data_IF_346757191746
#
_entry.id   IF_346757191746
#
_cell.length_a   1.000
_cell.length_b   1.000
_cell.length_c   1.000
_cell.angle_alpha   90.00
_cell.angle_beta   90.00
_cell.angle_gamma   90.00
#
_symmetry.space_group_name_H-M   'P 1'
#
loop_
_entity.id
_entity.type
_entity.pdbx_description
1 polymer ?
#
# COMPACT_ATOMS: atom_id res chain seq x y z
N UNK A 1 -32.26 8.21 16.21
CA UNK A 1 -31.42 7.75 17.36
C UNK A 1 -29.90 8.56 17.64
N UNK A 2 -30.37 9.58 18.24
CA UNK A 2 -28.73 10.38 18.60
C UNK A 2 -27.53 9.19 19.71
N UNK A 3 -26.21 9.00 18.56
CA UNK A 3 -25.91 8.12 19.32
C UNK A 3 -25.06 8.81 20.30
N UNK A 4 -24.23 10.36 20.29
CA UNK A 4 -23.27 11.17 20.75
C UNK A 4 -23.43 12.70 20.18
N UNK A 5 -22.99 13.57 21.59
CA UNK A 5 -23.44 15.02 20.89
C UNK A 5 -22.37 15.46 21.27
N UNK A 6 -22.00 16.77 21.04
CA UNK A 6 -21.14 17.99 21.31
C UNK A 6 -19.36 17.12 21.16
N UNK A 7 -18.51 17.69 21.96
CA UNK A 7 -17.02 17.56 21.75
C UNK A 7 -17.11 15.75 21.71
N UNK A 8 -17.51 15.37 22.59
CA UNK A 8 -17.44 13.68 22.51
C UNK A 8 -17.63 13.05 21.52
N UNK A 9 -18.78 13.68 20.37
CA UNK A 9 -19.06 13.10 19.40
C UNK A 9 -18.44 13.08 17.99
N UNK A 10 -17.58 14.44 18.30
CA UNK A 10 -16.53 14.63 17.57
C UNK A 10 -15.01 13.92 17.59
N UNK A 11 -14.90 13.94 18.75
CA UNK A 11 -13.43 13.02 18.92
C UNK A 11 -13.97 11.76 18.63
N UNK A 12 -14.77 10.99 19.09
CA UNK A 12 -15.84 9.73 18.47
C UNK A 12 -15.56 9.39 17.19
N UNK A 13 -15.90 10.48 16.42
CA UNK A 13 -16.11 10.65 15.10
C UNK A 13 -14.33 10.55 14.21
N UNK A 14 -13.36 11.57 14.62
CA UNK A 14 -12.00 11.03 14.21
C UNK A 14 -11.62 9.67 14.79
N UNK A 15 -11.49 9.42 16.25
CA UNK A 15 -10.91 8.41 16.39
C UNK A 15 -11.62 7.02 15.11
N UNK A 16 -13.17 6.97 15.02
CA UNK A 16 -13.56 5.98 14.09
C UNK A 16 -13.33 6.51 12.53
N UNK A 17 -12.70 7.55 12.27
CA UNK A 17 -11.93 7.85 10.95
C UNK A 17 -10.58 7.41 10.69
N UNK A 18 -9.99 7.48 11.67
CA UNK A 18 -8.64 7.37 12.11
C UNK A 18 -8.56 5.87 11.90
N UNK A 19 -9.11 4.89 12.64
CA UNK A 19 -9.07 3.73 12.48
C UNK A 19 -9.34 2.61 11.30
N UNK A 20 -10.16 3.48 10.23
CA UNK A 20 -11.10 3.61 9.28
C UNK A 20 -9.64 3.42 8.23
N UNK A 21 -8.62 4.59 8.87
CA UNK A 21 -8.03 4.80 7.07
C UNK A 21 -6.80 3.77 7.72
N UNK A 22 -6.44 3.32 8.95
CA UNK A 22 -5.84 2.95 9.37
C UNK A 22 -5.90 1.26 8.54
N UNK A 23 -7.17 0.75 8.48
CA UNK A 23 -7.73 -0.59 8.00
C UNK A 23 -7.65 -0.83 6.79
N UNK A 24 -7.74 0.65 6.39
CA UNK A 24 -7.55 0.58 4.83
C UNK A 24 -6.14 0.52 4.04
N UNK A 25 -5.34 0.91 4.71
CA UNK A 25 -3.74 1.55 5.16
C UNK A 25 -3.44 -0.80 4.74
N UNK A 26 -3.78 -0.98 6.31
CA UNK A 26 -3.44 -2.01 6.26
C UNK A 26 -3.82 -3.39 5.14
N UNK A 27 -4.80 -3.27 4.79
CA UNK A 27 -5.81 -3.91 3.63
C UNK A 27 -4.57 -3.82 2.36
N UNK A 28 -4.40 -2.65 1.85
CA UNK A 28 -3.68 -2.41 1.14
C UNK A 28 -2.02 -2.96 1.02
N UNK A 29 -1.37 -2.51 2.38
CA UNK A 29 0.02 -3.25 2.35
C UNK A 29 0.22 -4.98 2.16
N UNK A 30 -0.92 -5.56 2.90
CA UNK A 30 -1.20 -6.78 2.47
C UNK A 30 -1.45 -7.53 1.96
N UNK A 31 -2.23 -6.93 0.34
CA UNK A 31 -2.49 -7.28 -0.83
C UNK A 31 -0.98 -6.82 -1.64
N UNK A 32 -0.18 -5.55 -1.38
CA UNK A 32 0.68 -5.32 -1.87
C UNK A 32 1.60 -6.70 -1.55
N UNK A 33 1.79 -7.39 -0.41
CA UNK A 33 2.60 -8.19 -0.39
C UNK A 33 2.29 -9.69 -1.17
N UNK A 34 1.30 -9.66 -1.32
CA UNK A 34 0.28 -11.09 -2.17
C UNK A 34 1.18 -11.11 -3.76
N UNK A 35 0.81 -9.52 -4.60
CA UNK A 35 1.46 -9.02 -5.59
C UNK A 35 2.66 -8.74 -5.32
N UNK A 36 3.84 -8.63 -4.56
CA UNK A 36 5.03 -9.08 -4.69
C UNK A 36 5.75 -10.22 -4.85
N UNK A 37 4.87 -11.48 -3.96
CA UNK A 37 5.16 -12.44 -3.99
C UNK A 37 5.09 -13.49 -5.23
N UNK A 38 3.81 -13.16 -5.85
CA UNK A 38 3.06 -13.44 -7.05
C UNK A 38 3.96 -13.23 -8.40
N UNK A 39 4.60 -11.87 -8.52
CA UNK A 39 5.51 -11.08 -8.83
C UNK A 39 6.84 -12.10 -8.60
N UNK A 40 7.32 -12.17 -8.00
CA UNK A 40 8.55 -12.78 -7.79
C UNK A 40 8.47 -14.29 -7.74
N UNK A 41 7.72 -14.91 -7.96
CA UNK A 41 7.58 -16.25 -8.21
C UNK A 41 7.29 -16.30 -9.91
N UNK A 42 6.48 -15.63 -10.37
CA UNK A 42 6.30 -15.38 -11.89
C UNK A 42 8.08 -15.36 -12.70
N UNK A 43 8.86 -13.89 -12.08
CA UNK A 43 10.00 -14.33 -12.37
C UNK A 43 11.36 -14.94 -12.03
N UNK A 44 10.72 -16.21 -11.25
CA UNK A 44 11.64 -16.74 -11.34
C UNK A 44 11.18 -18.37 -11.97
N UNK A 45 9.78 -18.32 -12.44
CA UNK A 45 9.42 -19.23 -13.35
C UNK A 45 9.02 -18.97 -14.61
N UNK A 46 9.46 -17.75 -14.64
CA UNK A 46 9.09 -17.58 -16.35
C UNK A 46 10.30 -17.53 -17.05
N UNK A 47 10.96 -17.78 -18.45
CA UNK A 47 11.52 -18.16 -18.89
C UNK A 47 12.03 -17.72 -20.03
N UNK A 48 13.20 -17.08 -20.71
CA UNK A 48 13.40 -16.22 -21.93
C UNK A 48 15.13 -16.01 -21.64
N UNK A 49 15.44 -16.06 -23.19
CA UNK A 49 16.70 -15.95 -23.22
C UNK A 49 17.71 -16.92 -22.84
N UNK A 50 17.35 -17.71 -22.69
CA UNK A 50 17.95 -19.65 -22.29
C UNK A 50 17.05 -19.25 -20.39
N UNK A 51 16.94 -18.62 -19.85
CA UNK A 51 17.43 -18.45 -18.43
C UNK A 51 15.58 -17.72 -17.74
N UNK A 52 15.43 -18.34 -16.08
CA UNK A 52 14.83 -17.70 -15.52
C UNK A 52 14.66 -16.04 -16.02
N UNK A 53 13.70 -15.44 -16.30
CA UNK A 53 13.78 -13.90 -16.33
C UNK A 53 14.25 -13.15 -14.73
N UNK A 54 14.16 -13.29 -13.56
CA UNK A 54 14.55 -13.29 -12.67
C UNK A 54 16.19 -12.82 -12.37
N UNK A 55 16.59 -13.31 -13.26
CA UNK A 55 18.33 -13.69 -12.95
C UNK A 55 19.20 -12.23 -13.65
N UNK A 56 18.06 -11.62 -14.67
CA UNK A 56 18.25 -10.27 -15.29
C UNK A 56 18.46 -9.04 -13.90
N UNK A 57 19.68 -8.88 -14.13
CA UNK A 57 20.21 -7.66 -12.76
C UNK A 57 19.04 -6.59 -12.71
N UNK A 58 18.37 -6.07 -13.78
CA UNK A 58 17.46 -5.07 -13.95
C UNK A 58 16.40 -5.38 -13.58
N UNK A 59 15.85 -6.90 -13.86
CA UNK A 59 14.43 -6.98 -12.69
C UNK A 59 14.67 -7.59 -11.46
N UNK A 60 15.64 -7.86 -10.92
CA UNK A 60 16.42 -8.25 -9.77
C UNK A 60 16.36 -7.22 -8.66
N UNK A 61 16.75 -6.04 -9.16
CA UNK A 61 17.23 -4.77 -8.69
C UNK A 61 15.29 -4.11 -8.09
N UNK A 62 14.85 -4.06 -9.70
CA UNK A 62 13.56 -3.71 -9.74
C UNK A 62 12.61 -4.11 -8.31
N UNK A 63 12.52 -5.51 -8.26
CA UNK A 63 11.63 -6.42 -7.17
C UNK A 63 12.85 -5.84 -5.63
N UNK A 64 13.89 -5.97 -5.49
CA UNK A 64 14.67 -5.04 -3.85
C UNK A 64 14.10 -3.86 -4.05
N UNK A 65 13.77 -3.17 -4.80
CA UNK A 65 13.24 -1.63 -4.73
C UNK A 65 11.83 -1.73 -4.06
N UNK A 66 11.15 -2.63 -5.02
CA UNK A 66 9.62 -2.64 -4.26
C UNK A 66 9.19 -3.38 -3.05
N UNK A 67 10.48 -4.59 -2.49
CA UNK A 67 10.55 -5.36 -1.27
C UNK A 67 10.57 -4.38 -0.17
N UNK A 68 11.82 -3.24 -0.70
CA UNK A 68 11.93 -2.19 0.09
C UNK A 68 10.68 -1.21 0.70
N UNK A 69 10.19 -0.64 -0.29
CA UNK A 69 9.00 -0.01 -0.21
C UNK A 69 7.87 -0.62 0.74
N UNK A 70 7.80 -1.92 0.48
CA UNK A 70 6.61 -2.53 1.34
C UNK A 70 6.67 -2.43 2.58
N UNK A 71 8.35 -2.66 2.90
CA UNK A 71 8.24 -2.70 4.35
C UNK A 71 8.27 -1.38 4.96
N UNK A 72 8.77 -0.81 4.71
CA UNK A 72 8.32 0.82 4.76
C UNK A 72 6.96 0.99 5.35
N UNK A 73 5.92 0.68 3.88
CA UNK A 73 4.88 0.94 4.22
C UNK A 73 4.43 0.12 5.57
N UNK A 74 4.51 -1.49 5.42
CA UNK A 74 4.31 -2.27 6.48
C UNK A 74 4.88 -1.77 8.03
N UNK A 75 5.84 -0.98 7.98
CA UNK A 75 6.35 -0.82 9.24
C UNK A 75 5.56 0.63 9.48
N UNK A 76 5.49 1.50 9.04
CA UNK A 76 4.72 2.61 9.47
C UNK A 76 3.34 2.44 9.54
N UNK A 77 2.65 1.24 8.63
CA UNK A 77 1.23 0.67 9.14
C UNK A 77 0.82 -0.09 10.27
N UNK A 78 1.72 -0.47 10.58
CA UNK A 78 1.85 -1.02 12.35
C UNK A 78 2.22 0.03 13.24
N UNK A 79 3.14 0.93 12.83
CA UNK A 79 3.30 2.35 13.87
C UNK A 79 1.88 3.14 13.89
N UNK A 80 1.12 3.62 12.90
CA UNK A 80 0.19 3.83 12.95
C UNK A 80 -1.43 3.20 13.63
N UNK A 81 -1.03 1.71 13.75
CA UNK A 81 -2.30 1.04 14.09
C UNK A 81 -1.92 1.55 16.07
N UNK A 82 -0.58 0.99 15.87
CA UNK A 82 0.24 1.10 17.61
C UNK A 82 -0.05 2.36 18.41
N UNK A 83 -0.37 3.41 17.51
CA UNK A 83 -0.38 4.82 17.68
C UNK A 83 -1.25 5.70 17.85
N UNK A 84 -2.74 4.71 17.67
CA UNK A 84 -4.20 5.17 17.02
C UNK A 84 -4.06 6.23 18.00
N UNK A 85 -4.23 6.01 19.37
CA UNK A 85 -4.89 6.95 20.32
C UNK A 85 -3.79 7.83 21.49
N UNK A 86 -2.59 7.60 20.69
CA UNK A 86 -1.32 8.52 21.37
C UNK A 86 -1.50 9.75 20.47
N UNK A 87 -0.82 10.87 21.24
CA UNK A 87 -0.41 12.35 21.08
C UNK A 87 -0.03 12.18 19.48
N UNK A 88 0.85 11.68 18.94
CA UNK A 88 1.30 11.78 17.78
C UNK A 88 0.62 10.77 16.78
N UNK A 89 -0.02 10.04 17.31
CA UNK A 89 -1.35 9.88 16.28
C UNK A 89 -1.63 9.76 15.03
N UNK A 90 -1.85 10.99 14.78
CA UNK A 90 -2.87 11.50 14.04
C UNK A 90 -1.27 11.34 12.57
N UNK A 91 -0.26 12.19 13.21
CA UNK A 91 1.06 12.34 12.64
C UNK A 91 1.68 11.30 11.78
N UNK A 92 1.63 10.15 12.83
CA UNK A 92 2.00 8.90 12.39
C UNK A 92 1.11 8.14 11.41
N UNK A 93 -0.29 8.55 11.23
CA UNK A 93 -1.20 8.07 10.42
C UNK A 93 -0.99 8.68 8.97
N UNK A 94 -0.65 9.93 9.12
CA UNK A 94 -0.69 10.84 8.04
C UNK A 94 0.79 10.47 6.87
N UNK A 95 1.83 10.15 7.93
CA UNK A 95 3.34 9.21 7.65
C UNK A 95 2.69 7.66 6.53
N UNK A 96 1.96 7.34 7.73
CA UNK A 96 1.85 5.82 7.41
C UNK A 96 0.63 5.82 5.74
N UNK A 97 0.04 7.04 5.44
CA UNK A 97 -0.69 7.08 4.55
C UNK A 97 0.01 7.77 3.33
N UNK A 98 1.23 8.12 3.18
CA UNK A 98 1.56 9.18 2.37
C UNK A 98 2.83 7.58 1.83
N UNK A 99 3.19 6.90 2.69
CA UNK A 99 4.41 5.34 2.20
C UNK A 99 3.57 4.94 1.88
N UNK A 100 1.59 4.44 2.07
CA UNK A 100 1.30 3.27 1.50
C UNK A 100 0.98 3.91 0.13
N UNK A 101 0.43 4.94 -0.40
CA UNK A 101 -0.10 5.43 -2.03
C UNK A 101 1.38 5.17 -1.95
N UNK A 102 2.51 5.44 -2.03
CA UNK A 102 4.06 5.40 -2.52
C UNK A 102 4.12 4.08 -3.24
N UNK A 103 3.60 2.75 -1.96
CA UNK A 103 3.74 1.43 -2.22
C UNK A 103 3.17 0.87 -3.23
N UNK A 104 1.74 1.21 -2.78
CA UNK A 104 0.83 0.43 -3.58
C UNK A 104 0.91 0.65 -4.93
N UNK A 105 0.84 2.18 -5.34
CA UNK A 105 1.19 2.72 -6.75
C UNK A 105 2.41 2.25 -7.40
N UNK A 106 3.24 1.87 -6.53
CA UNK A 106 4.69 1.75 -7.51
C UNK A 106 4.57 -0.24 -7.59
N UNK A 107 3.81 -0.63 -6.52
CA UNK A 107 4.07 -1.94 -6.32
C UNK A 107 3.03 -2.38 -8.02
N UNK A 108 1.85 -1.95 -7.83
CA UNK A 108 0.66 -2.28 -8.68
C UNK A 108 1.18 -1.97 -10.01
N UNK A 109 1.59 -0.53 -10.51
CA UNK A 109 2.42 -0.55 -11.81
C UNK A 109 3.39 -1.58 -12.53
N UNK A 110 4.59 -1.97 -11.39
CA UNK A 110 5.95 -2.42 -11.58
C UNK A 110 5.51 -4.06 -11.81
N UNK A 111 4.47 -4.41 -10.79
CA UNK A 111 4.12 -6.07 -11.23
C UNK A 111 3.15 -5.91 -12.33
N UNK A 112 2.46 -5.24 -13.00
CA UNK A 112 1.78 -5.03 -14.15
C UNK A 112 3.19 -5.24 -15.29
N UNK A 113 4.05 -4.02 -15.48
CA UNK A 113 5.10 -4.46 -15.73
C UNK A 113 6.01 -5.25 -15.91
N UNK A 114 6.30 -5.92 -14.86
CA UNK A 114 7.17 -7.41 -14.56
C UNK A 114 6.64 -8.51 -15.26
N UNK A 115 5.45 -8.53 -15.07
CA UNK A 115 4.12 -9.75 -16.03
C UNK A 115 4.47 -9.76 -17.70
N UNK A 116 4.89 -8.31 -18.34
CA UNK A 116 4.41 -8.14 -19.47
C UNK A 116 3.00 -8.26 -19.96
N UNK A 117 2.81 -8.38 -21.00
CA UNK A 117 1.08 -8.53 -21.92
C UNK A 117 0.14 -9.08 -20.71
N UNK A 118 0.98 -10.10 -20.00
CA UNK A 118 -0.20 -11.25 -19.37
C UNK A 118 -0.46 -10.50 -18.31
N UNK A 119 -0.15 -9.07 -18.10
CA UNK A 119 -0.63 -8.40 -16.29
C UNK A 119 -1.53 -7.48 -16.85
N UNK A 120 -1.68 -7.54 -17.85
CA UNK A 120 -3.16 -6.76 -18.04
C UNK A 120 -4.24 -7.39 -18.81
N UNK A 121 -4.22 -8.73 -18.55
CA UNK A 121 -5.19 -9.59 -18.75
C UNK A 121 -6.33 -9.90 -17.21
N UNK A 122 -7.39 -10.07 -17.60
CA UNK A 122 -8.45 -10.70 -16.20
C UNK A 122 -7.69 -12.19 -16.26
N UNK A 123 -7.07 -13.33 -16.76
CA UNK A 123 -6.71 -14.13 -16.41
C UNK A 123 -5.76 -14.72 -15.61
N UNK A 124 -4.80 -12.87 -15.15
CA UNK A 124 -3.76 -13.14 -14.26
C UNK A 124 -4.50 -12.52 -12.61
N UNK A 125 -4.31 -13.51 -11.47
CA UNK A 125 -5.19 -13.36 -10.39
C UNK A 125 -4.73 -11.50 -10.08
N UNK A 126 -3.16 -11.35 -9.98
CA UNK A 126 -2.38 -10.54 -10.04
C UNK A 126 -3.29 -9.04 -10.77
N UNK A 127 -3.59 -9.17 -11.60
CA UNK A 127 -3.95 -7.89 -12.42
C UNK A 127 -5.79 -7.29 -11.46
N UNK A 128 -6.42 -8.87 -10.76
CA UNK A 128 -7.54 -8.22 -9.94
C UNK A 128 -6.82 -7.74 -8.61
N UNK A 129 -6.15 -8.09 -8.00
CA UNK A 129 -5.56 -7.44 -6.62
C UNK A 129 -4.49 -6.01 -7.11
N UNK A 130 -4.18 -5.75 -8.33
CA UNK A 130 -3.51 -4.35 -8.41
C UNK A 130 -4.93 -3.54 -8.80
N UNK A 131 -5.80 -3.90 -9.60
CA UNK A 131 -7.42 -3.08 -9.16
C UNK A 131 -7.18 -2.60 -7.68
N UNK A 132 -7.61 -3.32 -7.07
CA UNK A 132 -7.95 -3.00 -5.59
C UNK A 132 -7.21 -2.36 -5.21
N UNK A 133 -5.45 -2.33 -4.95
CA UNK A 133 -4.38 -1.42 -5.42
C UNK A 133 -5.10 -0.38 -5.43
N UNK A 134 -5.28 0.23 -6.40
CA UNK A 134 -5.71 1.40 -7.14
C UNK A 134 -7.15 2.01 -6.44
N UNK A 135 -7.62 1.28 -6.28
CA UNK A 135 -8.77 1.52 -5.84
C UNK A 135 -8.73 2.22 -4.06
N UNK A 136 -8.33 1.43 -3.24
CA UNK A 136 -7.08 1.58 -1.94
C UNK A 136 -6.81 3.07 -2.25
N UNK A 137 -5.67 3.36 -3.01
CA UNK A 137 -5.13 4.62 -3.28
C UNK A 137 -6.13 5.64 -3.53
N UNK A 138 -7.40 5.34 -4.20
CA UNK A 138 -8.19 6.37 -4.30
C UNK A 138 -8.93 6.99 -2.75
N UNK A 139 -9.29 5.39 -2.35
CA UNK A 139 -10.09 5.93 -1.07
C UNK A 139 -9.31 6.31 0.15
N UNK A 140 -8.33 6.55 -0.11
CA UNK A 140 -7.28 7.15 0.93
C UNK A 140 -7.00 8.07 0.52
N UNK A 141 -7.76 9.24 -0.03
CA UNK A 141 -7.44 10.47 -0.89
C UNK A 141 -5.89 10.86 -1.13
N UNK A 142 -6.16 11.98 -1.03
CA UNK A 142 -5.02 12.38 -1.80
C UNK A 142 -4.11 12.77 -1.61
N UNK A 143 -2.66 12.06 -1.48
CA UNK A 143 -1.14 11.76 -0.93
C UNK A 143 -0.52 12.93 -0.47
N UNK A 144 -0.83 14.40 -1.22
CA UNK A 144 0.16 15.86 -1.00
C UNK A 144 -0.61 16.47 0.15
N UNK A 145 -1.99 16.35 0.10
CA UNK A 145 -2.64 16.43 1.72
C UNK A 145 -2.28 15.98 2.95
N UNK A 146 -1.99 14.56 2.46
CA UNK A 146 -1.66 13.58 3.83
C UNK A 146 -0.09 14.06 3.97
N UNK A 147 0.74 14.92 3.38
CA UNK A 147 2.04 14.90 3.16
C UNK A 147 1.96 16.39 3.81
N UNK A 148 1.10 17.32 3.43
CA UNK A 148 1.02 18.64 3.62
C UNK A 148 0.90 18.23 6.08
N UNK A 149 -0.52 17.60 6.28
CA UNK A 149 -0.65 17.51 7.30
C UNK A 149 0.81 17.06 8.05
N UNK A 150 1.07 16.06 7.16
CA UNK A 150 2.43 15.44 8.33
C UNK A 150 3.16 16.38 8.51
N UNK A 151 3.60 17.53 7.38
CA UNK A 151 4.54 18.31 7.50
C UNK A 151 4.11 19.55 8.55
N UNK A 152 3.02 19.83 9.06
CA UNK A 152 2.55 21.22 9.69
C UNK A 152 2.27 20.91 11.24
N UNK A 153 2.25 19.39 10.98
CA UNK A 153 1.99 19.29 12.65
C UNK A 153 3.31 17.95 13.45
#
# INVERSE_FOLDING_TARGET
MVVAQGEAAVDAWRLALAAARVGRIAEGVGLARTVLDATAEYLRTRRQFGQPIGRFQALAHRMADLAILHEQAQSLAWAAAMKLDAADGARTLDAAQVMAHRALRAIGQEAIQLHGGIGMTDELAVSHYVKRLLAIEVELGDADTALARFAAG
#
